data_IF_663753559631
#
_entry.id   IF_663753559631
#
_cell.length_a   1.000
_cell.length_b   1.000
_cell.length_c   1.000
_cell.angle_alpha   90.00
_cell.angle_beta   90.00
_cell.angle_gamma   90.00
#
_symmetry.space_group_name_H-M   'P 1'
#
loop_
_entity.id
_entity.type
_entity.pdbx_description
1 polymer ?
#
# COMPACT_ATOMS: atom_id res chain seq x y z
N UNK A 1 -14.36 -25.08 6.08
CA UNK A 1 -13.59 -22.98 5.80
C UNK A 1 -12.84 -23.57 4.00
N UNK A 2 -13.41 -23.17 3.45
CA UNK A 2 -12.78 -22.80 1.87
C UNK A 2 -12.07 -22.32 1.94
N UNK A 3 -10.91 -22.15 1.24
CA UNK A 3 -9.88 -21.65 1.49
C UNK A 3 -9.93 -21.33 -0.51
N UNK A 4 -10.51 -20.24 -0.94
CA UNK A 4 -11.24 -19.53 -2.13
C UNK A 4 -10.13 -18.84 -2.65
N UNK A 5 -9.24 -19.04 -3.43
CA UNK A 5 -8.76 -17.89 -3.80
C UNK A 5 -9.78 -17.31 -5.24
N UNK A 6 -9.35 -15.92 -5.57
CA UNK A 6 -9.98 -15.43 -6.55
C UNK A 6 -9.39 -14.30 -7.07
N UNK A 7 -9.21 -14.01 -8.72
CA UNK A 7 -8.60 -13.22 -9.13
C UNK A 7 -9.07 -11.72 -8.96
N UNK A 8 -8.57 -10.79 -8.57
CA UNK A 8 -9.01 -9.66 -8.32
C UNK A 8 -8.52 -8.60 -9.48
N UNK A 9 -8.86 -7.90 -10.44
CA UNK A 9 -7.95 -7.16 -10.95
C UNK A 9 -8.36 -5.68 -11.13
N UNK A 10 -7.31 -4.66 -11.45
CA UNK A 10 -7.63 -3.20 -11.61
C UNK A 10 -7.57 -2.86 -12.84
N UNK A 11 -9.01 -2.29 -13.39
CA UNK A 11 -8.65 -2.26 -14.77
C UNK A 11 -8.54 -0.26 -15.53
N UNK A 12 -7.51 -0.37 -16.03
CA UNK A 12 -7.48 1.05 -16.80
C UNK A 12 -7.46 1.02 -18.43
N UNK A 13 -8.00 1.68 -19.24
CA UNK A 13 -7.87 1.83 -20.73
C UNK A 13 -6.47 1.19 -21.09
N UNK A 14 -6.63 -0.17 -22.08
CA UNK A 14 -6.06 -0.84 -22.45
C UNK A 14 -4.87 -1.54 -21.25
N UNK A 15 -5.59 -1.51 -20.25
CA UNK A 15 -4.27 -2.33 -19.55
C UNK A 15 -5.25 -3.15 -18.29
N UNK A 16 -4.53 -4.16 -17.84
CA UNK A 16 -5.36 -4.83 -16.58
C UNK A 16 -3.92 -5.25 -15.84
N UNK A 17 -4.10 -5.42 -14.38
CA UNK A 17 -3.49 -5.52 -13.22
C UNK A 17 -3.95 -6.51 -11.92
N UNK A 18 -4.06 -7.70 -12.41
CA UNK A 18 -4.17 -8.40 -11.37
C UNK A 18 -3.85 -9.50 -10.22
N UNK A 19 -4.47 -9.77 -8.90
CA UNK A 19 -3.26 -10.60 -7.69
C UNK A 19 -4.94 -11.64 -7.45
N UNK A 20 -3.86 -12.77 -7.59
CA UNK A 20 -5.09 -13.84 -7.05
C UNK A 20 -5.24 -14.17 -5.48
N UNK A 21 -6.11 -13.76 -4.73
CA UNK A 21 -5.87 -14.17 -3.30
C UNK A 21 -6.85 -14.73 -2.90
N UNK A 22 -7.31 -14.73 -1.45
CA UNK A 22 -8.06 -14.97 -0.76
C UNK A 22 -8.83 -13.46 0.19
N UNK A 23 -9.58 -13.23 -0.39
CA UNK A 23 -10.45 -11.91 0.70
C UNK A 23 -10.72 -11.98 2.31
N UNK A 24 -10.09 -11.19 2.68
CA UNK A 24 -9.96 -11.30 3.92
C UNK A 24 -11.26 -10.05 4.41
N UNK A 25 -10.90 -8.98 3.86
CA UNK A 25 -12.09 -7.60 4.00
C UNK A 25 -12.61 -7.45 2.73
N UNK A 26 -13.91 -6.82 2.55
CA UNK A 26 -14.40 -6.26 1.71
C UNK A 26 -15.51 -5.21 2.34
N UNK A 27 -15.41 -4.25 2.49
CA UNK A 27 -15.95 -3.19 3.03
C UNK A 27 -16.35 -1.98 2.15
N UNK A 28 -17.37 -1.06 2.15
CA UNK A 28 -17.57 0.47 1.78
C UNK A 28 -17.66 1.66 3.18
N UNK A 29 -16.61 1.96 3.27
CA UNK A 29 -16.71 3.31 4.07
C UNK A 29 -17.57 4.19 3.37
N UNK A 30 -17.81 5.15 4.00
CA UNK A 30 -18.23 6.30 3.92
C UNK A 30 -17.99 6.83 2.57
N UNK A 31 -16.80 6.86 2.40
CA UNK A 31 -15.38 7.86 1.44
C UNK A 31 -14.77 6.73 0.23
N UNK A 32 -14.71 5.47 0.38
CA UNK A 32 -14.49 4.68 -0.40
C UNK A 32 -14.61 2.85 -0.27
N UNK A 33 -14.49 2.21 -1.47
CA UNK A 33 -15.03 0.77 -1.19
C UNK A 33 -13.01 0.10 -0.68
N UNK A 34 -13.38 -0.60 0.37
CA UNK A 34 -11.67 -1.29 0.49
C UNK A 34 -12.12 -2.57 0.66
N UNK A 35 -11.03 -2.92 0.08
CA UNK A 35 -10.58 -4.87 -0.18
C UNK A 35 -9.18 -5.07 0.34
N UNK A 36 -8.73 -6.22 0.96
CA UNK A 36 -7.99 -6.67 1.72
C UNK A 36 -8.00 -8.35 1.29
N UNK A 37 -6.92 -8.70 0.20
CA UNK A 37 -6.87 -9.90 0.12
C UNK A 37 -5.55 -10.51 1.09
N UNK A 38 -5.31 -12.16 0.50
CA UNK A 38 -4.27 -12.54 1.33
C UNK A 38 -3.39 -12.93 -0.45
N UNK A 39 -2.55 -12.74 -0.66
CA UNK A 39 -1.82 -13.20 -1.59
C UNK A 39 -1.11 -14.22 -0.81
N UNK A 40 -0.39 -15.19 -1.86
CA UNK A 40 0.58 -16.33 -1.51
C UNK A 40 2.15 -15.69 -1.10
N UNK A 41 2.51 -14.61 -2.36
CA UNK A 41 3.74 -14.28 -2.52
C UNK A 41 3.83 -12.78 -1.92
N UNK A 42 2.95 -11.78 -2.08
CA UNK A 42 2.77 -10.75 -1.64
C UNK A 42 2.59 -10.40 0.13
N UNK A 43 1.66 -11.27 0.34
CA UNK A 43 1.19 -11.42 1.74
C UNK A 43 -0.05 -10.43 1.70
N UNK A 44 -0.79 -9.91 2.35
CA UNK A 44 -1.67 -8.56 2.60
C UNK A 44 -1.52 -7.62 1.59
N UNK A 45 -2.39 -7.71 1.10
CA UNK A 45 -3.04 -6.34 -0.34
C UNK A 45 -4.31 -5.28 -0.37
N UNK A 46 -3.82 -4.67 -0.54
CA UNK A 46 -5.02 -3.97 -0.10
C UNK A 46 -5.32 -3.11 -1.44
N UNK A 47 -6.72 -3.00 -1.59
CA UNK A 47 -7.17 -2.38 -2.83
C UNK A 47 -8.35 -1.36 -2.39
N UNK A 48 -8.14 -0.15 -2.84
CA UNK A 48 -8.89 1.31 -2.65
C UNK A 48 -9.43 1.66 -4.20
N UNK A 49 -11.14 1.77 -4.02
CA UNK A 49 -12.06 1.93 -5.14
C UNK A 49 -11.58 1.40 -6.37
N UNK A 50 -11.12 -0.17 -6.32
CA UNK A 50 -10.66 -0.61 -7.48
C UNK A 50 -8.81 -0.35 -8.13
N UNK A 51 -8.30 -0.03 -7.31
CA UNK A 51 -7.04 0.31 -7.48
C UNK A 51 -6.33 -0.23 -6.34
N UNK A 52 -4.97 -1.17 -6.68
CA UNK A 52 -4.43 -1.75 -5.67
C UNK A 52 -3.17 -0.79 -5.48
N UNK A 53 -3.36 -0.55 -3.94
CA UNK A 53 -2.27 0.62 -3.34
C UNK A 53 -1.03 0.09 -2.71
N UNK A 54 -0.80 -1.09 -2.43
CA UNK A 54 -0.16 -1.50 -1.02
C UNK A 54 0.07 -2.97 -1.09
N UNK A 55 0.85 -4.07 -0.63
CA UNK A 55 1.24 -5.25 -0.33
C UNK A 55 2.15 -5.37 0.67
N UNK A 56 2.25 -5.95 1.39
CA UNK A 56 2.97 -6.24 2.91
C UNK A 56 4.78 -6.71 2.27
N UNK A 57 4.92 -7.09 1.13
CA UNK A 57 6.23 -7.52 0.64
C UNK A 57 6.98 -6.56 -0.03
N UNK A 58 6.20 -5.69 -0.68
CA UNK A 58 6.54 -4.87 -1.07
C UNK A 58 6.68 -3.27 -1.26
N UNK A 59 5.81 -2.99 -0.17
CA UNK A 59 5.09 -1.65 0.65
C UNK A 59 6.79 -0.61 1.25
N UNK A 60 7.60 -1.85 1.58
CA UNK A 60 8.64 -1.05 2.06
C UNK A 60 9.62 -0.40 0.89
N UNK A 61 9.55 -0.98 -0.32
CA UNK A 61 10.42 -0.68 -1.19
C UNK A 61 9.74 0.60 -1.83
N UNK A 62 8.25 1.19 -1.71
CA UNK A 62 7.76 1.87 -1.91
C UNK A 62 7.96 3.69 -1.20
N UNK A 63 7.83 2.97 0.58
CA UNK A 63 8.01 3.91 1.35
C UNK A 63 9.67 4.12 1.38
N UNK A 64 10.13 3.95 1.21
CA UNK A 64 12.07 4.17 1.32
C UNK A 64 12.13 4.59 0.10
N UNK A 65 11.97 4.85 -1.12
CA UNK A 65 11.99 5.42 -2.27
C UNK A 65 11.33 6.41 -2.58
N UNK A 66 10.35 7.32 -1.65
CA UNK A 66 9.31 8.02 -1.25
C UNK A 66 10.05 9.00 -0.44
N UNK A 67 10.25 8.57 0.88
CA UNK A 67 11.07 9.03 2.23
C UNK A 67 12.87 9.86 1.70
N UNK A 68 13.41 8.48 1.45
CA UNK A 68 15.09 8.86 1.71
C UNK A 68 15.81 9.41 0.42
N UNK A 69 15.46 9.24 -0.99
CA UNK A 69 16.05 10.18 -1.31
C UNK A 69 15.82 11.93 -1.51
N UNK A 70 14.83 12.24 -1.28
CA UNK A 70 14.22 13.41 -1.12
C UNK A 70 15.02 14.03 0.02
N UNK A 71 15.02 13.26 1.26
CA UNK A 71 15.56 13.74 2.80
C UNK A 71 16.76 14.13 2.99
N UNK A 72 17.55 13.14 2.03
CA UNK A 72 18.59 12.82 1.88
C UNK A 72 19.43 13.96 1.20
N UNK A 73 18.97 14.80 0.41
CA UNK A 73 18.94 16.03 -0.27
C UNK A 73 18.95 16.65 0.79
N UNK A 74 18.48 17.13 1.63
CA UNK A 74 18.85 18.71 2.45
C UNK A 74 19.09 18.19 3.99
N UNK A 75 19.79 19.41 4.41
CA UNK A 75 20.56 19.00 5.49
C UNK A 75 19.42 19.43 6.85
N UNK A 76 18.72 19.90 6.51
CA UNK A 76 17.66 20.01 7.98
C UNK A 76 16.07 19.44 7.96
N UNK A 77 16.28 18.14 8.50
CA UNK A 77 15.12 17.52 8.61
C UNK A 77 13.96 17.47 9.48
N UNK A 78 14.10 19.19 10.07
CA UNK A 78 13.14 18.56 11.61
C UNK A 78 11.67 19.05 12.12
N UNK A 79 11.09 18.97 10.67
CA UNK A 79 9.90 19.40 10.90
C UNK A 79 9.55 18.99 9.25
N UNK A 80 8.72 17.48 9.54
CA UNK A 80 7.76 16.97 8.29
C UNK A 80 6.62 17.41 8.40
N UNK A 81 5.43 17.37 7.43
CA UNK A 81 4.21 17.09 7.14
C UNK A 81 3.77 15.62 5.93
N UNK A 82 2.88 14.89 6.45
CA UNK A 82 2.45 13.87 5.66
C UNK A 82 1.50 13.82 5.36
N UNK A 83 0.80 14.10 4.23
CA UNK A 83 -0.52 14.23 3.49
C UNK A 83 -1.41 12.97 3.42
N UNK A 84 -1.88 11.81 3.84
CA UNK A 84 -2.33 10.81 4.03
C UNK A 84 -1.65 9.62 4.60
N UNK A 85 -1.37 8.95 3.81
CA UNK A 85 -0.08 8.40 5.03
C UNK A 85 -0.77 7.05 6.09
N UNK A 86 -1.51 7.03 5.83
CA UNK A 86 -2.59 5.69 6.94
C UNK A 86 -2.47 4.44 7.23
N UNK A 87 -1.29 4.20 6.01
CA UNK A 87 -0.76 2.53 6.47
C UNK A 87 0.62 2.70 7.63
N UNK A 88 0.66 3.96 8.07
CA UNK A 88 2.21 4.00 8.72
C UNK A 88 3.70 3.90 7.86
N UNK A 89 4.11 3.68 6.80
CA UNK A 89 4.77 3.11 6.01
C UNK A 89 5.53 4.50 6.20
N UNK A 90 5.03 6.03 5.03
CA UNK A 90 6.41 6.61 5.40
C UNK A 90 6.76 7.51 6.43
N UNK A 91 5.61 7.39 7.74
CA UNK A 91 6.07 7.70 9.54
C UNK A 91 7.43 6.54 9.65
N UNK A 92 7.05 5.43 9.56
CA UNK A 92 8.10 4.45 9.88
C UNK A 92 9.48 5.24 9.14
N UNK A 93 9.26 4.94 7.64
CA UNK A 93 10.86 5.68 7.46
C UNK A 93 11.20 7.08 7.75
N UNK A 94 10.36 7.71 7.80
CA UNK A 94 10.78 9.12 8.45
C UNK A 94 11.53 9.03 9.67
N UNK A 95 10.80 8.15 10.07
CA UNK A 95 11.30 8.08 12.02
C UNK A 95 12.74 7.69 11.74
N UNK A 96 13.16 6.72 10.91
CA UNK A 96 14.89 6.32 11.02
C UNK A 96 15.39 7.10 10.32
N UNK A 97 15.45 8.46 9.89
CA UNK A 97 16.34 9.42 9.61
C UNK A 97 16.14 10.62 11.30
N UNK A 98 15.24 10.34 11.85
CA UNK A 98 15.61 11.05 12.87
C UNK A 98 16.13 10.29 14.56
N UNK A 99 16.28 8.92 14.14
CA UNK A 99 17.42 8.53 14.80
C UNK A 99 18.95 8.74 15.37
#
# INVERSE_FOLDING_TARGET
MTNITTWIDEYHKGSRFGLNGKILIKKTSKYQEIIVIENEYYGKALMLDNCWMTSLKDEKYYHECLVHPALSSIDEKSNVLIIGGGDGGTVRELSLIHI
#
